data_IF_573751225068
#
_entry.id   IF_573751225068
#
_cell.length_a   1.000
_cell.length_b   1.000
_cell.length_c   1.000
_cell.angle_alpha   90.00
_cell.angle_beta   90.00
_cell.angle_gamma   90.00
#
_symmetry.space_group_name_H-M   'P 1'
#
loop_
_entity.id
_entity.type
_entity.pdbx_description
1 polymer ?
#
# COMPACT_ATOMS: atom_id res chain seq x y z
N UNK A 1 27.97 -7.69 37.58
CA UNK A 1 27.69 -9.14 36.14
C UNK A 1 26.10 -8.62 35.88
N UNK A 2 24.90 -8.95 36.91
CA UNK A 2 23.96 -9.59 36.96
C UNK A 2 23.07 -7.88 36.31
N UNK A 3 23.33 -7.00 36.15
CA UNK A 3 22.74 -5.91 36.07
C UNK A 3 22.70 -5.14 34.66
N UNK A 4 24.19 -6.03 33.46
CA UNK A 4 24.49 -5.49 32.39
C UNK A 4 23.81 -6.80 31.86
N UNK A 5 23.16 -8.07 32.63
CA UNK A 5 22.43 -9.00 31.48
C UNK A 5 21.14 -8.75 31.77
N UNK A 6 20.62 -8.10 32.71
CA UNK A 6 19.19 -7.48 32.89
C UNK A 6 19.19 -6.95 31.97
N UNK A 7 20.00 -5.68 31.76
CA UNK A 7 19.68 -4.39 30.77
C UNK A 7 19.82 -4.92 29.10
N UNK A 8 20.66 -5.84 28.86
CA UNK A 8 20.72 -6.81 28.01
C UNK A 8 19.34 -7.40 27.22
N UNK A 9 18.99 -8.13 28.29
CA UNK A 9 17.79 -8.77 28.20
C UNK A 9 16.39 -7.94 28.09
N UNK A 10 16.01 -6.66 29.09
CA UNK A 10 15.35 -5.85 28.42
C UNK A 10 15.29 -4.82 26.84
N UNK A 11 16.43 -4.51 26.33
CA UNK A 11 16.92 -4.34 25.27
C UNK A 11 16.17 -5.21 24.07
N UNK A 12 16.95 -6.46 24.30
CA UNK A 12 16.45 -7.72 23.61
C UNK A 12 14.59 -8.08 23.34
N UNK A 13 14.68 -7.81 24.67
CA UNK A 13 12.79 -7.97 24.52
C UNK A 13 11.91 -6.93 23.58
N UNK A 14 12.80 -5.82 24.27
CA UNK A 14 12.04 -4.65 23.41
C UNK A 14 12.32 -4.51 21.44
N UNK A 15 13.86 -4.74 21.65
CA UNK A 15 13.83 -4.97 19.92
C UNK A 15 12.97 -6.10 19.00
N UNK A 16 12.68 -7.18 19.83
CA UNK A 16 12.02 -8.42 19.76
C UNK A 16 10.97 -7.75 19.73
N UNK A 17 9.87 -7.30 20.39
CA UNK A 17 8.69 -6.72 20.52
C UNK A 17 8.34 -5.60 19.13
N UNK A 18 9.84 -4.53 19.32
CA UNK A 18 9.65 -3.49 17.88
C UNK A 18 9.88 -4.60 16.47
N UNK A 19 10.18 -5.69 16.20
CA UNK A 19 10.11 -6.46 15.22
C UNK A 19 8.52 -6.81 14.75
N UNK A 20 8.16 -7.26 15.97
CA UNK A 20 6.52 -7.81 16.27
C UNK A 20 5.54 -6.72 15.77
N UNK A 21 5.79 -5.63 15.84
CA UNK A 21 5.42 -4.44 15.34
C UNK A 21 4.98 -3.86 14.34
N UNK A 22 5.66 -4.49 13.08
CA UNK A 22 6.17 -3.77 12.31
C UNK A 22 5.32 -4.99 10.87
N UNK A 23 4.38 -4.19 10.10
CA UNK A 23 3.73 -4.66 9.34
C UNK A 23 4.52 -4.35 8.03
N UNK A 24 4.86 -5.29 7.11
CA UNK A 24 5.34 -5.28 6.02
C UNK A 24 4.17 -4.51 4.92
N UNK A 25 4.11 -4.08 4.12
CA UNK A 25 3.47 -3.03 3.23
C UNK A 25 4.00 -3.13 1.76
N UNK A 26 4.11 -3.59 0.65
CA UNK A 26 4.47 -3.42 -0.63
C UNK A 26 3.93 -2.48 -1.22
N UNK A 27 4.50 -1.93 -1.65
CA UNK A 27 4.36 -0.76 -2.68
C UNK A 27 4.73 -1.01 -4.01
N UNK A 28 3.77 -1.07 -5.03
CA UNK A 28 4.56 -0.49 -6.16
C UNK A 28 4.96 0.98 -7.12
N UNK A 29 6.11 1.48 -8.01
CA UNK A 29 6.51 2.57 -7.56
C UNK A 29 6.67 2.59 -8.98
N UNK A 30 6.05 3.56 -10.01
CA UNK A 30 6.25 3.86 -11.54
C UNK A 30 7.06 5.04 -11.31
N UNK A 31 8.16 5.28 -12.30
CA UNK A 31 9.29 5.71 -12.46
C UNK A 31 10.66 5.74 -11.63
N UNK A 32 10.59 4.79 -10.77
CA UNK A 32 11.83 4.10 -10.09
C UNK A 32 13.08 3.73 -11.30
N UNK A 33 14.03 4.83 -10.92
CA UNK A 33 15.42 4.19 -11.51
C UNK A 33 16.08 2.98 -12.10
N UNK A 34 16.61 2.04 -12.36
CA UNK A 34 16.26 0.79 -12.19
C UNK A 34 17.76 0.79 -11.91
N UNK A 35 19.50 1.65 -12.34
CA UNK A 35 20.51 1.76 -11.77
C UNK A 35 20.83 2.23 -10.48
N UNK A 36 19.78 2.20 -9.55
CA UNK A 36 19.56 2.23 -8.28
C UNK A 36 19.89 1.08 -7.18
N UNK A 37 21.00 1.48 -6.67
CA UNK A 37 21.29 0.56 -5.27
C UNK A 37 19.84 0.67 -4.42
N UNK A 38 19.39 -0.56 -3.66
CA UNK A 38 18.91 -0.77 -2.78
C UNK A 38 18.48 0.79 -2.01
N UNK A 39 19.58 0.96 -1.35
CA UNK A 39 19.77 1.96 -0.20
C UNK A 39 19.47 3.97 -1.05
N UNK A 40 19.81 3.95 -2.31
CA UNK A 40 19.85 4.86 -3.29
C UNK A 40 18.12 4.82 -3.17
N UNK A 41 17.39 3.91 -3.89
CA UNK A 41 15.99 3.65 -4.05
C UNK A 41 15.21 3.69 -2.63
N UNK A 42 15.19 3.60 -1.42
CA UNK A 42 14.87 3.75 -0.09
C UNK A 42 15.52 5.65 0.37
N UNK A 43 16.27 5.87 0.07
CA UNK A 43 16.88 7.36 0.22
C UNK A 43 15.66 8.08 -0.80
N UNK A 44 15.50 7.90 -1.37
CA UNK A 44 14.74 8.61 -2.57
C UNK A 44 13.69 9.19 -2.20
N UNK A 45 12.90 7.54 -1.76
CA UNK A 45 11.52 7.28 -1.10
C UNK A 45 11.44 7.97 0.46
N UNK A 46 12.22 7.94 1.11
CA UNK A 46 12.09 8.40 2.32
C UNK A 46 12.20 10.40 2.05
N UNK A 47 12.89 11.00 1.38
CA UNK A 47 12.69 12.31 0.65
C UNK A 47 11.22 12.31 0.40
N UNK A 48 10.32 11.83 0.08
CA UNK A 48 8.93 12.14 -0.30
C UNK A 48 8.28 12.49 0.41
N UNK A 49 8.54 11.61 1.67
CA UNK A 49 7.41 11.70 2.77
C UNK A 49 8.45 12.24 4.33
N UNK A 50 8.74 13.02 4.40
CA UNK A 50 10.00 13.44 5.21
C UNK A 50 9.18 13.03 6.47
N UNK A 51 7.98 13.81 6.87
CA UNK A 51 7.54 13.97 8.06
C UNK A 51 7.23 12.48 8.42
N UNK A 52 6.64 11.61 7.44
CA UNK A 52 6.59 10.23 8.31
C UNK A 52 7.32 9.14 8.76
N UNK A 53 8.35 9.82 7.91
CA UNK A 53 9.58 8.97 8.27
C UNK A 53 10.44 9.48 9.92
N UNK A 54 10.58 10.96 9.45
CA UNK A 54 10.76 11.42 11.35
C UNK A 54 9.61 11.15 12.17
N UNK A 55 8.65 10.75 11.69
CA UNK A 55 7.91 10.75 13.00
C UNK A 55 7.80 9.02 13.53
N UNK A 56 8.96 7.84 13.19
CA UNK A 56 9.27 6.84 13.16
C UNK A 56 7.56 6.02 12.77
N UNK A 57 6.71 6.68 11.91
CA UNK A 57 5.82 5.51 10.96
C UNK A 57 5.90 4.94 10.09
N UNK A 58 7.44 5.25 9.41
CA UNK A 58 7.92 4.61 8.40
C UNK A 58 9.40 4.27 9.16
N UNK A 59 9.77 2.75 9.04
CA UNK A 59 11.36 2.59 10.33
C UNK A 59 12.09 2.04 8.90
N UNK A 60 11.63 1.32 7.79
CA UNK A 60 12.33 0.92 6.85
C UNK A 60 12.22 0.38 5.87
N UNK A 61 12.48 0.74 4.75
CA UNK A 61 12.68 0.41 3.02
C UNK A 61 13.41 -1.10 2.47
N UNK A 62 12.77 -1.88 1.23
CA UNK A 62 13.65 -2.61 0.77
C UNK A 62 12.95 -2.78 -0.65
N UNK A 63 13.90 -2.69 -1.51
CA UNK A 63 13.41 -3.16 -2.85
C UNK A 63 13.73 -4.24 -3.47
N UNK A 64 12.91 -5.01 -3.25
CA UNK A 64 12.58 -6.41 -4.12
C UNK A 64 12.68 -6.66 -5.51
N UNK A 65 12.46 -5.97 -6.06
CA UNK A 65 12.23 -6.08 -7.16
C UNK A 65 11.91 -4.79 -8.35
N UNK A 66 12.77 -4.88 -9.84
CA UNK A 66 12.66 -3.41 -10.32
C UNK A 66 12.35 -4.39 -11.76
N UNK A 67 11.05 -4.46 -12.30
CA UNK A 67 10.88 -4.87 -13.76
C UNK A 67 10.05 -3.84 -14.35
N UNK A 68 10.76 -3.70 -15.56
CA UNK A 68 10.33 -2.88 -16.79
C UNK A 68 9.90 -1.37 -16.31
N UNK A 69 10.64 -0.48 -15.33
CA UNK A 69 10.41 0.79 -14.93
C UNK A 69 9.51 0.86 -13.48
N UNK A 70 9.22 -0.24 -13.19
CA UNK A 70 8.49 -0.56 -11.59
C UNK A 70 8.99 -1.27 -10.91
N UNK A 71 9.60 -0.46 -9.67
CA UNK A 71 9.91 -1.06 -8.66
C UNK A 71 9.00 -1.30 -7.21
N UNK A 72 9.14 -2.68 -6.80
CA UNK A 72 8.35 -3.10 -5.87
C UNK A 72 9.08 -3.15 -4.36
N UNK A 73 8.64 -2.00 -3.74
CA UNK A 73 9.04 -1.70 -2.43
C UNK A 73 8.80 -2.06 -1.14
N UNK A 74 9.22 -3.10 -0.23
CA UNK A 74 8.56 -3.30 1.18
C UNK A 74 8.24 -2.06 2.18
N UNK A 75 7.37 -1.26 2.41
CA UNK A 75 7.66 -0.57 3.43
C UNK A 75 7.53 -1.15 5.01
N UNK A 76 8.62 -0.91 6.02
CA UNK A 76 8.47 -1.47 7.61
C UNK A 76 7.69 -0.40 8.16
N UNK A 77 6.11 -0.95 8.69
CA UNK A 77 5.57 0.30 9.19
C UNK A 77 4.77 0.03 10.52
N UNK A 78 4.79 1.12 11.59
CA UNK A 78 4.42 1.04 12.59
C UNK A 78 3.26 0.74 12.77
N UNK A 79 2.44 -0.18 13.07
CA UNK A 79 1.24 -0.58 13.09
C UNK A 79 0.43 -0.24 14.30
N UNK A 80 0.91 -0.27 15.58
CA UNK A 80 0.32 0.31 16.59
C UNK A 80 0.60 1.88 16.70
N UNK A 81 1.18 2.65 15.83
CA UNK A 81 1.28 4.01 15.88
C UNK A 81 -0.33 4.48 14.71
N UNK A 82 -0.14 3.25 14.38
CA UNK A 82 -1.20 3.91 12.67
C UNK A 82 -2.22 3.48 13.88
N UNK A 83 -2.84 2.20 14.78
CA UNK A 83 -3.99 1.91 15.22
C UNK A 83 -4.19 3.26 16.42
N UNK A 84 -3.75 3.45 16.94
CA UNK A 84 -3.53 4.13 18.16
C UNK A 84 -4.05 6.06 17.02
N UNK A 85 -3.50 6.31 16.25
CA UNK A 85 -4.07 7.53 15.18
C UNK A 85 -5.49 7.37 14.37
N UNK A 86 -5.62 6.18 13.78
CA UNK A 86 -6.80 5.99 13.01
C UNK A 86 -7.79 4.97 13.74
N UNK A 87 -7.44 4.29 14.87
CA UNK A 87 -8.49 2.79 14.75
C UNK A 87 -8.06 1.91 14.21
N UNK A 88 -8.70 0.63 14.49
CA UNK A 88 -8.80 -0.72 13.70
C UNK A 88 -9.09 -0.42 12.34
N UNK A 89 -8.67 -0.87 11.21
CA UNK A 89 -8.85 -0.58 9.79
C UNK A 89 -8.46 -2.28 9.37
N UNK A 90 -9.08 -2.92 8.48
CA UNK A 90 -8.74 -3.93 7.82
C UNK A 90 -7.56 -4.08 6.93
N UNK A 91 -7.06 -4.96 5.85
CA UNK A 91 -5.65 -5.08 5.11
C UNK A 91 -6.16 -3.55 4.42
N UNK A 92 -7.00 -3.69 3.49
CA UNK A 92 -7.11 -2.77 2.38
C UNK A 92 -7.42 -0.94 2.98
N UNK A 93 -7.91 -0.87 3.71
CA UNK A 93 -7.97 0.17 4.73
C UNK A 93 -6.72 0.90 5.15
N UNK A 94 -5.70 0.08 5.82
CA UNK A 94 -4.53 -0.46 6.19
C UNK A 94 -3.45 0.14 4.61
N UNK A 95 -3.78 -0.77 3.87
CA UNK A 95 -3.05 -0.16 2.42
C UNK A 95 -3.37 1.08 1.92
N UNK A 96 -4.49 1.62 2.09
CA UNK A 96 -4.66 2.92 1.41
C UNK A 96 -3.83 3.39 2.45
N UNK A 97 -3.98 3.75 4.06
CA UNK A 97 -3.50 4.59 4.57
C UNK A 97 -2.30 4.66 4.50
N UNK A 98 -1.20 3.68 4.26
CA UNK A 98 -0.03 3.74 3.91
C UNK A 98 0.30 4.46 2.62
N UNK A 99 -0.45 4.20 1.83
CA UNK A 99 -0.48 5.08 0.33
C UNK A 99 -0.57 6.16 0.51
N UNK A 100 -1.94 6.80 1.26
CA UNK A 100 -1.53 8.08 1.94
C UNK A 100 -0.38 8.98 2.45
N UNK A 101 0.04 8.22 3.14
CA UNK A 101 1.05 8.33 4.05
C UNK A 101 2.35 8.48 2.98
N UNK A 102 2.63 7.66 2.42
CA UNK A 102 3.98 7.69 1.44
C UNK A 102 3.61 8.95 0.39
N UNK A 103 3.11 8.64 0.02
CA UNK A 103 2.38 10.17 -0.98
C UNK A 103 2.40 11.43 -0.05
N UNK A 104 2.73 11.41 0.98
CA UNK A 104 3.14 13.04 2.15
C UNK A 104 1.43 13.75 2.65
N UNK A 105 0.76 12.87 1.67
CA UNK A 105 -0.75 12.91 1.89
C UNK A 105 -1.04 14.27 0.80
N UNK A 106 -0.10 14.26 0.37
CA UNK A 106 0.17 15.59 -1.11
C UNK A 106 -0.61 15.40 -2.16
N UNK A 107 -1.52 15.62 -2.76
CA UNK A 107 -2.60 15.70 -4.33
C UNK A 107 -3.85 14.53 -3.92
N UNK A 108 -4.27 14.03 -5.13
CA UNK A 108 -5.75 13.61 -4.95
C UNK A 108 -5.56 12.28 -5.11
N UNK A 109 -4.45 11.83 -4.97
CA UNK A 109 -3.46 10.34 -5.00
C UNK A 109 -4.36 9.52 -3.72
N UNK A 110 -5.93 9.06 -4.28
CA UNK A 110 -6.91 8.39 -3.42
C UNK A 110 -7.39 7.00 -3.28
N UNK A 111 -5.79 6.65 -4.47
CA UNK A 111 -6.43 4.72 -4.23
C UNK A 111 -5.08 3.90 -4.08
N UNK A 112 -5.87 2.76 -3.27
CA UNK A 112 -4.31 1.72 -3.60
C UNK A 112 -5.38 0.46 -3.53
N UNK A 113 -4.56 -0.40 -4.30
CA UNK A 113 -4.40 -1.66 -4.69
C UNK A 113 -4.33 -3.11 -4.02
N UNK A 114 -5.73 -3.89 -3.63
CA UNK A 114 -5.12 -4.95 -2.80
C UNK A 114 -5.31 -5.76 -4.32
N UNK A 115 -4.76 -6.62 -4.62
CA UNK A 115 -4.46 -7.75 -5.17
C UNK A 115 -4.25 -9.02 -4.66
N UNK A 116 -5.11 -9.56 -3.07
CA UNK A 116 -5.56 -10.39 -2.29
C UNK A 116 -4.31 -11.20 -2.72
N UNK A 117 -3.62 -11.02 -1.09
CA UNK A 117 -2.89 -11.91 -0.53
C UNK A 117 -3.05 -13.26 -0.32
N UNK A 118 -3.68 -13.90 -0.70
CA UNK A 118 -4.42 -15.47 -1.16
C UNK A 118 -3.23 -16.26 -2.38
N UNK A 119 -2.05 -16.46 -1.77
CA UNK A 119 -1.08 -17.16 -2.58
C UNK A 119 -1.02 -17.00 -4.54
N UNK A 120 -0.47 -16.07 -4.73
CA UNK A 120 0.23 -15.82 -6.06
C UNK A 120 -0.78 -16.43 -7.07
N UNK A 121 -2.03 -15.46 -7.62
CA UNK A 121 -2.37 -15.39 -8.51
C UNK A 121 -3.63 -17.15 -8.88
N UNK A 122 -4.30 -17.59 -8.04
CA UNK A 122 -5.46 -18.43 -7.90
C UNK A 122 -6.63 -18.21 -8.79
N UNK A 123 -7.11 -17.22 -8.37
CA UNK A 123 -7.83 -16.22 -9.61
C UNK A 123 -7.25 -14.92 -9.98
N UNK A 124 -6.73 -14.46 -10.83
CA UNK A 124 -5.90 -13.87 -12.00
C UNK A 124 -6.79 -12.72 -12.31
N UNK A 125 -8.02 -12.66 -12.55
CA UNK A 125 -8.34 -11.64 -13.05
C UNK A 125 -9.35 -10.88 -11.97
N UNK A 126 -9.07 -11.07 -10.66
CA UNK A 126 -9.50 -10.39 -9.95
C UNK A 126 -8.90 -9.52 -9.12
N UNK A 127 -9.50 -8.09 -8.97
CA UNK A 127 -8.56 -7.28 -7.76
C UNK A 127 -9.91 -6.40 -6.74
N UNK A 128 -8.33 -5.63 -6.07
CA UNK A 128 -9.42 -4.86 -5.09
C UNK A 128 -9.27 -3.50 -5.27
N UNK A 129 -9.64 -2.40 -5.06
CA UNK A 129 -9.53 -0.81 -5.27
C UNK A 129 -10.25 -0.55 -4.25
N UNK A 130 -9.21 0.37 -3.45
CA UNK A 130 -9.73 0.75 -2.10
C UNK A 130 -9.52 2.67 -1.93
N UNK A 131 -10.23 3.46 -2.22
CA UNK A 131 -10.01 4.86 -2.47
C UNK A 131 -11.19 5.81 -1.23
N UNK A 132 -11.48 6.75 -1.54
CA UNK A 132 -12.50 7.72 -1.02
C UNK A 132 -13.86 6.84 -1.73
N UNK A 133 -14.75 6.40 -0.41
CA UNK A 133 -15.80 6.02 -0.89
C UNK A 133 -17.22 7.05 -2.15
N UNK A 134 -17.62 6.79 -3.40
CA UNK A 134 -18.31 7.36 -3.90
C UNK A 134 -19.01 6.32 -4.51
N UNK A 135 -20.48 6.93 -4.52
CA UNK A 135 -21.75 6.05 -5.09
C UNK A 135 -21.38 5.71 -6.60
N UNK A 136 -20.81 6.28 -7.76
CA UNK A 136 -20.86 5.94 -8.91
C UNK A 136 -19.26 5.32 -9.43
N UNK A 137 -18.95 4.82 -8.52
CA UNK A 137 -16.93 4.44 -9.02
C UNK A 137 -17.61 2.97 -9.77
N UNK A 138 -18.10 1.97 -9.51
CA UNK A 138 -18.37 1.24 -10.46
C UNK A 138 -19.41 1.24 -12.06
N UNK A 139 -20.35 2.19 -11.53
CA UNK A 139 -20.92 2.96 -12.62
C UNK A 139 -19.54 3.62 -13.56
N UNK A 140 -18.49 4.09 -13.37
CA UNK A 140 -17.87 4.89 -14.08
C UNK A 140 -16.60 4.01 -14.42
N UNK A 141 -16.61 2.84 -14.15
CA UNK A 141 -15.26 1.77 -14.56
C UNK A 141 -15.77 0.52 -15.31
N UNK A 142 -16.81 -0.09 -15.04
CA UNK A 142 -17.83 -1.15 -15.20
C UNK A 142 -17.98 -1.25 -16.97
N UNK A 143 -17.36 -2.59 -17.91
CA UNK A 143 -17.08 -2.30 -19.31
C UNK A 143 -16.78 -1.23 -20.04
N UNK A 144 -16.02 -0.37 -19.10
CA UNK A 144 -14.72 0.46 -19.55
C UNK A 144 -13.57 -0.14 -20.41
N UNK A 145 -12.79 0.09 -21.14
CA UNK A 145 -12.10 -0.59 -22.11
C UNK A 145 -10.40 0.23 -21.47
N UNK A 146 -9.70 -0.29 -21.11
CA UNK A 146 -8.26 0.14 -21.04
C UNK A 146 -7.31 -0.66 -21.89
N UNK A 147 -6.08 0.27 -22.26
CA UNK A 147 -4.99 -0.54 -23.06
C UNK A 147 -4.77 -2.03 -22.35
N UNK A 148 -4.96 -2.80 -22.74
CA UNK A 148 -4.89 -4.30 -22.77
C UNK A 148 -5.96 -5.16 -22.01
N UNK A 149 -7.26 -4.48 -21.61
CA UNK A 149 -8.29 -5.12 -20.80
C UNK A 149 -9.25 -4.79 -20.53
N UNK A 150 -10.59 -4.88 -20.16
CA UNK A 150 -11.82 -4.66 -19.45
C UNK A 150 -12.09 -4.75 -18.36
N UNK A 151 -13.02 -3.76 -17.40
CA UNK A 151 -13.26 -4.02 -16.51
C UNK A 151 -14.86 -4.89 -16.66
N UNK A 152 -14.70 -6.22 -16.58
CA UNK A 152 -16.34 -6.71 -17.05
C UNK A 152 -17.45 -6.88 -16.10
N UNK A 153 -16.83 -6.59 -14.69
CA UNK A 153 -17.86 -6.61 -13.12
C UNK A 153 -16.90 -5.74 -12.30
N UNK A 154 -17.26 -4.77 -11.93
CA UNK A 154 -17.19 -4.59 -10.72
C UNK A 154 -18.25 -4.51 -9.23
N UNK A 155 -17.96 -4.65 -8.36
CA UNK A 155 -19.01 -4.78 -7.21
C UNK A 155 -18.12 -3.74 -5.74
N UNK A 156 -19.20 -3.16 -4.89
CA UNK A 156 -18.94 -2.17 -3.86
C UNK A 156 -18.56 -3.62 -3.02
N UNK A 157 -17.68 -3.36 -2.46
CA UNK A 157 -17.17 -4.86 -1.37
C UNK A 157 -17.57 -4.15 0.26
N UNK A 158 -17.10 -3.18 0.49
CA UNK A 158 -16.45 -3.24 1.88
C UNK A 158 -16.41 -1.45 2.32
N UNK A 159 -17.20 -1.41 3.61
CA UNK A 159 -17.12 0.33 3.93
C UNK A 159 -15.82 -0.05 5.13
N UNK A 160 -14.80 1.05 5.39
CA UNK A 160 -14.19 1.08 6.40
C UNK A 160 -14.41 1.72 7.17
N UNK A 161 -13.93 1.61 8.71
CA UNK A 161 -14.67 2.32 9.95
C UNK A 161 -14.44 4.14 9.73
N UNK A 162 -15.37 5.06 10.15
CA UNK A 162 -15.61 6.59 10.28
C UNK A 162 -14.26 6.85 10.44
N UNK A 163 -13.27 6.61 11.58
CA UNK A 163 -12.41 6.69 12.19
C UNK A 163 -11.18 6.73 11.55
N UNK A 164 -10.86 6.56 9.96
CA UNK A 164 -9.45 6.34 8.53
C UNK A 164 -9.94 7.74 8.62
N UNK A 165 -8.87 8.50 8.99
CA UNK A 165 -8.60 9.86 8.49
C UNK A 165 -9.79 11.11 7.81
N UNK A 166 -10.95 10.96 8.75
CA UNK A 166 -12.13 11.71 8.97
C UNK A 166 -12.87 11.42 7.18
N UNK A 167 -12.24 10.52 6.58
CA UNK A 167 -13.20 10.39 5.11
C UNK A 167 -13.39 9.23 4.91
N UNK A 168 -14.75 8.40 4.45
CA UNK A 168 -15.61 7.81 4.26
C UNK A 168 -14.49 6.98 3.20
N UNK A 169 -14.17 5.70 3.67
CA UNK A 169 -13.25 5.34 2.83
C UNK A 169 -14.04 3.37 2.18
N UNK A 170 -14.19 3.33 0.52
CA UNK A 170 -14.86 2.67 0.60
C UNK A 170 -13.81 1.40 -0.39
N UNK A 171 -14.02 -0.04 -0.36
CA UNK A 171 -13.10 -0.83 -1.19
C UNK A 171 -14.19 -1.84 -2.24
N UNK A 172 -13.96 -1.78 -3.21
CA UNK A 172 -14.28 -2.31 -4.77
C UNK A 172 -13.39 -3.46 -5.03
N UNK A 173 -14.46 -4.60 -5.28
CA UNK A 173 -13.66 -5.69 -6.12
C UNK A 173 -14.24 -5.47 -7.83
N UNK A 174 -13.21 -5.91 -8.13
CA UNK A 174 -13.41 -5.87 -9.77
C UNK A 174 -12.74 -6.93 -10.85
N UNK A 175 -13.42 -7.46 -11.54
CA UNK A 175 -13.34 -8.35 -12.24
C UNK A 175 -12.89 -7.83 -14.21
N UNK A 176 -11.44 -8.48 -14.20
CA UNK A 176 -11.27 -8.03 -15.63
C UNK A 176 -11.59 -9.28 -16.23
N UNK A 177 -11.61 -8.65 -17.89
CA UNK A 177 -11.61 -9.78 -18.96
C UNK A 177 -10.37 -10.94 -18.61
N UNK A 178 -9.10 -10.20 -18.66
CA UNK A 178 -8.15 -10.78 -18.63
C UNK A 178 -6.99 -10.89 -17.68
N UNK A 179 -5.91 -12.01 -17.62
CA UNK A 179 -5.10 -11.71 -16.24
C UNK A 179 -4.41 -9.98 -15.61
N UNK A 180 -5.06 -9.91 -14.66
CA UNK A 180 -4.85 -8.66 -13.86
C UNK A 180 -3.58 -8.96 -13.10
N UNK A 181 -2.33 -9.20 -14.32
CA UNK A 181 -0.86 -8.53 -14.18
C UNK A 181 -0.88 -7.48 -13.22
N UNK A 182 0.48 -7.53 -12.87
CA UNK A 182 1.16 -6.49 -11.64
C UNK A 182 1.20 -4.73 -12.89
N UNK A 183 1.59 -5.58 -14.30
CA UNK A 183 1.39 -4.02 -14.87
C UNK A 183 0.02 -3.53 -15.49
N UNK A 184 -0.99 -4.37 -15.32
CA UNK A 184 -2.55 -4.10 -16.17
C UNK A 184 -3.28 -3.13 -14.80
N UNK A 185 -2.73 -3.73 -13.49
CA UNK A 185 -3.03 -3.28 -12.01
C UNK A 185 -2.37 -1.78 -11.98
N UNK A 186 -1.42 -1.94 -11.83
CA UNK A 186 -0.70 -0.25 -12.18
C UNK A 186 -1.25 0.65 -12.71
N UNK A 187 -1.27 -0.12 -14.20
CA UNK A 187 -2.23 1.16 -15.04
C UNK A 187 -3.52 1.75 -14.98
N UNK A 188 -4.07 1.00 -14.14
CA UNK A 188 -5.42 0.89 -13.89
C UNK A 188 -5.50 1.91 -12.43
N UNK A 189 -4.80 1.75 -11.54
CA UNK A 189 -4.41 2.75 -10.56
C UNK A 189 -4.13 4.36 -11.14
N UNK A 190 -3.24 4.27 -12.42
CA UNK A 190 -2.78 5.53 -12.60
C UNK A 190 -4.02 6.32 -13.69
N UNK A 191 -4.38 5.56 -14.19
CA UNK A 191 -5.80 6.20 -14.43
C UNK A 191 -7.07 6.57 -13.70
N UNK A 192 -7.51 5.94 -12.27
CA UNK A 192 -8.69 5.72 -11.26
C UNK A 192 -7.95 7.04 -10.99
N UNK A 193 -6.56 7.32 -10.86
CA UNK A 193 -6.09 8.68 -10.44
C UNK A 193 -6.07 9.71 -11.33
N UNK A 194 -6.63 9.51 -12.43
CA UNK A 194 -6.65 10.59 -13.26
C UNK A 194 -5.08 10.72 -14.01
N UNK A 195 -4.43 10.03 -13.80
CA UNK A 195 -3.06 10.26 -14.39
C UNK A 195 -1.96 11.60 -13.65
N UNK A 196 -2.60 11.66 -12.95
CA UNK A 196 -2.09 12.87 -11.93
C UNK A 196 -0.80 12.56 -11.65
N UNK A 197 0.02 13.70 -11.66
CA UNK A 197 1.99 13.45 -11.14
C UNK A 197 1.46 13.37 -9.81
N UNK A 198 2.20 12.46 -9.77
CA UNK A 198 2.96 12.49 -7.85
C UNK A 198 1.54 10.48 -7.73
N UNK A 199 1.21 9.92 -8.43
CA UNK A 199 0.02 9.12 -7.75
C UNK A 199 1.22 7.71 -7.89
N UNK A 200 2.32 7.89 -7.59
CA UNK A 200 3.00 6.79 -8.16
C UNK A 200 2.79 5.27 -7.23
N UNK A 201 2.32 5.37 -6.24
CA UNK A 201 2.75 4.72 -5.63
C UNK A 201 1.28 3.66 -5.20
N UNK A 202 1.38 2.91 -4.85
CA UNK A 202 0.29 2.29 -4.86
C UNK A 202 0.46 0.65 -3.93
N UNK A 203 -0.11 0.92 -2.78
CA UNK A 203 0.24 -0.24 -1.69
C UNK A 203 -0.61 -1.44 -2.30
N UNK A 204 -0.24 -1.93 -1.51
CA UNK A 204 -0.64 -4.14 -1.73
C UNK A 204 -0.06 -4.19 0.40
N UNK A 205 -0.89 -4.72 0.82
CA UNK A 205 -0.81 -5.18 2.34
C UNK A 205 -0.31 -6.85 2.16
N UNK A 206 1.09 -6.83 2.22
CA UNK A 206 1.43 -7.84 2.52
C UNK A 206 1.91 -7.78 4.33
N UNK A 207 0.73 -7.94 4.87
CA UNK A 207 1.31 -8.26 6.10
C UNK A 207 0.80 -9.96 6.40
N UNK A 208 2.42 -10.26 7.55
CA UNK A 208 2.03 -11.38 8.62
C UNK A 208 1.56 -10.96 9.17
N UNK A 209 -0.03 -10.78 10.17
CA UNK A 209 -0.74 -10.93 11.03
C UNK A 209 -0.02 -12.07 12.08
N UNK A 210 0.63 -11.97 13.07
CA UNK A 210 0.57 -12.97 14.50
C UNK A 210 0.08 -12.36 15.46
#
# INVERSE_FOLDING_TARGET
MQLLLLLLGVVLVKECNAELRRVRVLHRISGAKGDLTEKQACLQLSCQAPKFWASGLFHNCELKNYINGLGDFVLYVDADQMKARYGNTDEHGFSWLVTRRINNDTGDCTTASDASSRVYYADTHGIWITGPLTLNFCEDIQGRQYNHFTVKECKFYSKQPSKINMEPIGTYHLKLDNIADRFKVQRLLEQVNEGRPRCRYNALSIAYFH
#
